data_IF_290320073791
#
_entry.id   IF_290320073791
#
_cell.length_a   1.000
_cell.length_b   1.000
_cell.length_c   1.000
_cell.angle_alpha   90.00
_cell.angle_beta   90.00
_cell.angle_gamma   90.00
#
_symmetry.space_group_name_H-M   'P 1'
#
loop_
_entity.id
_entity.type
_entity.pdbx_description
1 polymer ?
#
# COMPACT_ATOMS: atom_id res chain seq x y z
N UNK A 1 27.73 18.59 13.16
CA UNK A 1 28.30 19.73 13.94
C UNK A 1 28.78 21.21 13.94
N UNK A 2 29.83 21.71 12.93
CA UNK A 2 30.05 23.08 12.04
C UNK A 2 28.31 23.59 12.32
N UNK A 3 27.13 23.26 11.66
CA UNK A 3 25.82 23.98 11.17
C UNK A 3 25.22 24.28 12.49
N UNK A 4 25.30 23.66 13.58
CA UNK A 4 24.80 23.81 14.64
C UNK A 4 25.18 24.49 15.87
N UNK A 5 26.70 24.78 15.75
CA UNK A 5 27.42 25.93 16.20
C UNK A 5 27.08 27.03 15.81
N UNK A 6 27.03 27.70 14.77
CA UNK A 6 26.49 28.56 13.99
C UNK A 6 25.45 29.46 14.03
N UNK A 7 24.30 28.53 13.93
CA UNK A 7 22.78 28.82 14.64
C UNK A 7 22.80 28.98 15.76
N UNK A 8 23.31 28.02 17.07
CA UNK A 8 23.88 29.22 18.01
C UNK A 8 24.25 30.05 18.17
N UNK A 9 25.11 30.36 17.69
CA UNK A 9 26.00 31.87 18.04
C UNK A 9 24.92 32.98 17.48
N UNK A 10 24.67 32.40 15.75
CA UNK A 10 23.53 33.14 15.44
C UNK A 10 22.16 33.73 16.30
N UNK A 11 21.82 32.87 17.01
CA UNK A 11 20.61 32.99 18.04
C UNK A 11 21.22 33.49 19.12
N UNK A 12 22.75 33.47 19.99
CA UNK A 12 22.93 34.51 20.88
C UNK A 12 23.01 36.12 20.22
N UNK A 13 23.78 35.95 19.45
CA UNK A 13 23.53 37.41 18.75
C UNK A 13 22.37 38.00 18.84
N UNK A 14 21.77 37.33 18.12
CA UNK A 14 19.87 38.23 18.36
C UNK A 14 19.63 38.39 19.81
N UNK A 15 19.49 37.60 20.16
CA UNK A 15 19.14 38.19 21.83
C UNK A 15 20.50 39.15 22.22
N UNK A 16 21.46 39.22 22.38
CA UNK A 16 22.58 40.34 22.52
C UNK A 16 21.68 41.58 22.12
N UNK A 17 21.39 41.93 20.53
CA UNK A 17 20.99 42.73 19.50
C UNK A 17 19.94 43.23 20.22
N UNK A 18 18.95 42.61 20.79
CA UNK A 18 17.40 42.67 21.47
C UNK A 18 17.74 43.15 22.62
N UNK A 19 18.29 42.77 23.37
CA UNK A 19 18.89 43.27 24.28
C UNK A 19 19.26 44.97 24.36
N UNK A 20 20.18 45.34 23.90
CA UNK A 20 20.85 46.59 23.31
C UNK A 20 19.81 47.43 22.63
N UNK A 21 19.06 46.98 22.07
CA UNK A 21 18.07 47.80 21.48
C UNK A 21 16.84 48.31 23.01
N UNK A 22 16.41 47.56 23.25
CA UNK A 22 15.75 47.33 24.36
C UNK A 22 16.00 48.15 25.67
N UNK A 23 17.62 48.41 26.15
CA UNK A 23 17.92 49.16 27.26
C UNK A 23 17.91 50.24 26.21
N UNK A 24 18.48 51.14 24.92
CA UNK A 24 18.50 51.65 24.78
C UNK A 24 17.43 52.71 24.51
N UNK A 25 16.14 51.83 23.98
CA UNK A 25 14.68 52.18 23.94
C UNK A 25 14.22 52.41 25.66
N UNK A 26 14.61 51.52 26.45
CA UNK A 26 14.60 52.36 28.10
C UNK A 26 15.07 53.04 28.40
N UNK A 27 16.24 53.86 28.00
CA UNK A 27 17.26 54.97 28.51
C UNK A 27 16.48 56.37 27.52
N UNK A 28 16.26 56.07 26.41
CA UNK A 28 15.63 57.31 25.79
C UNK A 28 14.35 57.68 26.85
N UNK A 29 13.41 57.16 26.37
CA UNK A 29 12.06 57.13 27.12
C UNK A 29 12.24 57.73 28.60
N UNK A 30 13.38 57.46 29.20
CA UNK A 30 13.64 57.84 30.34
C UNK A 30 13.88 59.13 30.75
N UNK A 31 15.33 59.20 29.43
CA UNK A 31 15.62 60.55 29.62
C UNK A 31 14.71 61.26 28.73
N UNK A 32 13.59 61.02 28.03
CA UNK A 32 12.70 62.23 27.79
C UNK A 32 11.54 62.60 28.49
N UNK A 33 11.15 61.60 29.54
CA UNK A 33 10.55 62.34 30.73
C UNK A 33 11.32 62.92 31.68
N UNK A 34 12.27 62.70 31.95
CA UNK A 34 13.14 63.38 32.71
C UNK A 34 13.31 64.91 32.20
N UNK A 35 13.68 65.00 31.14
CA UNK A 35 13.48 66.77 30.06
C UNK A 35 12.60 67.29 30.53
N UNK A 36 11.05 66.43 30.15
CA UNK A 36 9.68 67.14 30.50
C UNK A 36 9.60 67.66 32.04
N UNK A 37 10.16 66.83 32.86
CA UNK A 37 10.12 67.28 34.63
C UNK A 37 10.78 68.61 34.83
N UNK A 38 12.02 68.35 34.02
CA UNK A 38 12.59 69.57 34.17
C UNK A 38 12.34 70.40 33.40
N UNK A 39 11.76 70.80 32.31
CA UNK A 39 11.17 72.26 32.15
C UNK A 39 9.76 72.91 32.84
N UNK A 40 8.92 71.39 33.04
CA UNK A 40 7.64 71.78 33.72
C UNK A 40 8.04 72.75 35.34
N UNK A 41 9.34 72.20 35.70
CA UNK A 41 9.72 72.37 37.24
C UNK A 41 10.49 73.68 36.81
N UNK A 42 10.97 74.01 35.88
CA UNK A 42 11.89 75.03 35.28
C UNK A 42 11.09 76.66 35.29
N UNK A 43 9.81 75.97 34.44
CA UNK A 43 8.58 77.23 34.74
C UNK A 43 8.11 77.47 35.82
N UNK A 44 7.83 76.59 36.61
CA UNK A 44 6.96 76.63 38.27
C UNK A 44 7.84 77.68 38.88
N UNK A 45 9.32 76.93 38.81
CA UNK A 45 10.07 77.96 39.50
C UNK A 45 10.56 79.62 38.94
N UNK A 46 10.35 79.80 37.54
CA UNK A 46 10.37 80.76 36.93
C UNK A 46 8.90 81.58 37.32
N UNK A 47 7.76 81.25 37.42
CA UNK A 47 6.70 81.59 37.88
C UNK A 47 6.98 82.31 39.37
N UNK A 48 7.71 81.52 40.05
CA UNK A 48 7.67 81.66 41.58
C UNK A 48 8.50 82.91 41.86
N UNK A 49 9.09 82.79 41.02
CA UNK A 49 10.80 84.22 41.04
C UNK A 49 9.89 85.36 40.32
N UNK A 50 9.08 85.42 39.64
CA UNK A 50 8.21 86.38 39.40
C UNK A 50 7.76 87.41 40.38
N UNK A 51 6.73 86.22 41.06
CA UNK A 51 5.54 86.83 42.30
C UNK A 51 6.01 86.98 43.32
N UNK A 52 7.23 86.14 43.90
CA UNK A 52 7.76 86.26 45.17
C UNK A 52 9.30 86.86 45.13
N UNK A 53 9.47 87.73 44.83
CA UNK A 53 10.69 88.55 44.80
C UNK A 53 11.69 88.19 45.95
N UNK A 54 10.99 88.29 46.76
CA UNK A 54 11.99 88.12 48.48
C UNK A 54 12.43 86.55 49.07
N UNK A 55 12.02 85.38 48.17
CA UNK A 55 12.22 84.15 48.20
C UNK A 55 13.63 83.80 48.09
N UNK A 56 14.43 83.68 48.77
CA UNK A 56 16.26 83.22 48.44
C UNK A 56 16.16 81.94 47.67
N UNK A 57 17.37 81.82 47.19
CA UNK A 57 17.84 80.49 45.86
C UNK A 57 18.06 79.55 47.06
N UNK A 58 18.68 79.84 48.17
CA UNK A 58 18.89 78.87 49.02
C UNK A 58 17.56 77.98 49.33
N UNK A 59 16.84 78.73 50.01
CA UNK A 59 15.16 77.86 50.34
C UNK A 59 14.50 77.19 49.25
N UNK A 60 14.88 77.52 47.87
CA UNK A 60 14.38 76.79 46.76
C UNK A 60 15.25 75.53 46.51
N UNK A 61 16.16 75.68 46.43
CA UNK A 61 17.35 74.29 46.59
C UNK A 61 17.40 73.40 47.80
N UNK A 62 17.02 73.77 48.90
CA UNK A 62 16.21 73.15 50.19
C UNK A 62 15.22 71.61 49.88
N UNK A 63 14.34 73.07 49.37
CA UNK A 63 12.82 72.44 49.24
C UNK A 63 13.20 71.10 48.15
N UNK A 64 14.04 71.81 46.92
CA UNK A 64 14.47 70.31 46.00
C UNK A 64 15.52 69.31 46.22
N UNK A 65 15.91 69.38 46.82
CA UNK A 65 16.96 68.47 47.95
C UNK A 65 16.06 67.48 48.93
N UNK A 66 14.62 67.80 48.79
CA UNK A 66 13.59 66.70 49.29
C UNK A 66 13.41 66.69 50.87
N UNK A 67 13.81 67.91 51.36
CA UNK A 67 13.32 68.06 52.94
C UNK A 67 11.86 68.68 52.68
N UNK A 68 10.99 67.45 52.97
CA UNK A 68 9.64 67.39 52.64
C UNK A 68 9.09 68.40 54.29
N UNK A 69 7.93 68.89 53.81
CA UNK A 69 6.77 68.86 54.47
C UNK A 69 6.04 68.01 54.83
N UNK A 70 5.02 67.17 55.58
CA UNK A 70 4.04 66.44 55.91
C UNK A 70 2.89 67.06 55.15
N UNK A 71 2.61 68.13 54.91
CA UNK A 71 1.35 68.96 54.05
C UNK A 71 1.53 68.89 52.81
N UNK A 72 0.40 68.07 52.13
CA UNK A 72 0.22 67.43 50.85
C UNK A 72 -0.52 68.78 50.18
N UNK A 73 -0.06 69.52 50.08
CA UNK A 73 -0.60 70.33 49.43
C UNK A 73 -1.14 70.23 48.32
N UNK A 74 -0.57 69.67 47.18
CA UNK A 74 -1.26 69.40 45.77
C UNK A 74 -2.87 68.68 45.58
N UNK A 75 -2.78 68.33 46.75
CA UNK A 75 -4.70 67.87 47.49
C UNK A 75 -5.52 69.07 47.13
N UNK A 76 -4.41 70.05 47.54
CA UNK A 76 -5.80 71.52 47.58
C UNK A 76 -5.94 72.40 45.59
N UNK A 77 -4.96 71.83 45.56
CA UNK A 77 -5.14 71.96 43.53
C UNK A 77 -5.53 70.41 42.95
N UNK A 78 -6.63 69.78 43.83
CA UNK A 78 -6.93 68.62 42.53
C UNK A 78 -6.05 67.40 42.35
N UNK A 79 -4.80 67.03 42.74
CA UNK A 79 -3.62 66.60 42.22
C UNK A 79 -3.26 65.66 43.54
N UNK A 80 -3.45 64.70 43.08
CA UNK A 80 -3.20 63.16 44.24
C UNK A 80 -2.04 62.66 43.84
N UNK A 81 -0.78 62.65 44.93
CA UNK A 81 0.68 62.83 44.59
C UNK A 81 0.60 60.87 44.42
N UNK A 82 -0.41 60.06 45.43
CA UNK A 82 -0.15 58.57 44.50
C UNK A 82 -0.77 58.49 43.66
N UNK A 83 -1.23 59.16 42.90
CA UNK A 83 -1.80 59.20 41.42
C UNK A 83 -1.23 59.66 40.09
N UNK A 84 -1.16 60.98 40.23
CA UNK A 84 -1.06 61.49 38.88
C UNK A 84 0.68 61.94 39.85
N UNK A 85 1.48 61.10 38.56
CA UNK A 85 2.79 61.23 38.36
C UNK A 85 3.39 62.80 38.10
N UNK A 86 3.75 63.15 39.41
CA UNK A 86 4.59 64.28 39.86
C UNK A 86 5.62 63.92 40.25
N UNK A 87 6.49 63.09 39.59
CA UNK A 87 7.34 62.35 40.37
C UNK A 87 8.62 62.98 39.89
N UNK A 88 9.96 63.55 40.97
CA UNK A 88 11.50 63.71 40.41
C UNK A 88 11.64 62.60 40.78
N UNK A 89 12.20 61.78 39.08
CA UNK A 89 13.00 59.91 39.11
C UNK A 89 14.18 60.78 40.15
N UNK A 90 14.64 59.75 40.86
CA UNK A 90 15.58 59.96 41.49
C UNK A 90 17.05 59.02 41.04
N UNK A 91 18.12 59.23 40.76
CA UNK A 91 19.19 58.80 39.71
C UNK A 91 18.92 56.69 40.35
N UNK A 92 18.94 56.70 41.55
CA UNK A 92 18.02 55.35 42.25
C UNK A 92 16.96 54.35 41.62
N UNK A 93 16.13 55.16 41.20
CA UNK A 93 14.81 54.66 41.10
C UNK A 93 14.93 54.50 39.09
N UNK A 94 15.70 55.11 38.71
CA UNK A 94 15.92 54.74 37.47
C UNK A 94 17.15 53.57 37.15
N UNK A 95 18.25 53.30 38.31
CA UNK A 95 19.10 52.40 38.12
C UNK A 95 18.30 50.73 38.32
N UNK A 96 17.04 50.93 39.92
CA UNK A 96 16.37 50.16 40.17
C UNK A 96 15.71 49.65 39.06
N UNK A 97 14.90 50.59 38.51
CA UNK A 97 13.93 50.27 37.17
C UNK A 97 15.20 49.66 35.93
N UNK A 98 15.72 49.88 35.77
CA UNK A 98 17.35 49.30 34.92
C UNK A 98 17.26 47.83 35.30
N UNK A 99 17.83 47.43 36.32
CA UNK A 99 17.86 46.03 36.73
C UNK A 99 17.01 45.44 36.58
N UNK A 100 15.12 45.79 37.18
CA UNK A 100 14.75 44.82 37.43
C UNK A 100 13.79 44.64 36.13
N UNK A 101 14.44 45.06 34.72
CA UNK A 101 14.02 45.46 33.79
C UNK A 101 14.98 44.00 33.00
N UNK A 102 16.40 44.47 33.19
CA UNK A 102 17.26 43.25 32.65
C UNK A 102 17.00 41.65 33.79
N UNK A 103 16.55 41.95 34.72
CA UNK A 103 15.97 40.44 35.68
C UNK A 103 15.39 39.89 34.42
N UNK A 104 14.21 40.61 34.21
CA UNK A 104 12.65 40.60 33.75
C UNK A 104 13.21 39.63 31.89
N UNK A 105 13.95 40.14 31.29
CA UNK A 105 14.31 39.91 29.67
C UNK A 105 15.46 38.60 30.33
N UNK A 106 16.58 38.69 31.35
CA UNK A 106 17.05 36.99 31.23
C UNK A 106 15.91 35.73 31.80
N UNK A 107 14.91 36.67 32.62
CA UNK A 107 14.57 35.21 32.68
C UNK A 107 13.00 35.25 31.69
N UNK A 108 13.16 35.72 30.77
CA UNK A 108 12.30 35.36 29.66
C UNK A 108 12.81 34.82 28.61
N UNK A 109 14.52 35.17 28.61
CA UNK A 109 15.06 34.06 27.81
C UNK A 109 15.76 33.20 28.13
N UNK A 110 15.22 32.67 29.44
CA UNK A 110 15.52 31.41 29.91
C UNK A 110 14.49 30.81 29.70
N UNK A 111 13.02 31.09 29.89
CA UNK A 111 11.69 30.62 29.50
C UNK A 111 12.03 30.03 27.89
N UNK A 112 12.35 30.66 27.03
CA UNK A 112 12.05 30.91 25.46
C UNK A 112 13.47 29.56 25.02
N UNK A 113 14.49 29.72 26.00
CA UNK A 113 15.51 28.81 25.87
C UNK A 113 15.13 27.11 26.29
N UNK A 114 14.57 26.94 27.11
CA UNK A 114 13.86 26.00 27.98
C UNK A 114 12.73 25.23 27.03
N UNK A 115 11.89 26.52 26.45
CA UNK A 115 10.58 25.64 25.68
C UNK A 115 11.28 24.75 24.41
N UNK A 116 12.09 25.58 23.83
CA UNK A 116 12.89 25.40 22.63
C UNK A 116 13.88 24.07 22.98
N UNK A 117 14.24 23.97 24.18
CA UNK A 117 15.03 22.78 24.41
C UNK A 117 13.84 21.47 24.03
N UNK A 118 13.23 21.64 25.04
CA UNK A 118 11.85 20.27 25.08
C UNK A 118 11.52 20.22 23.73
N UNK A 119 11.17 21.20 23.45
CA UNK A 119 11.01 20.99 21.75
C UNK A 119 11.33 19.74 20.75
N UNK A 120 13.01 20.53 20.95
CA UNK A 120 13.62 19.62 20.37
C UNK A 120 13.98 18.31 20.42
N UNK A 121 13.93 17.90 22.41
CA UNK A 121 13.95 16.86 22.89
C UNK A 121 12.76 15.67 22.41
N UNK A 122 11.83 16.27 22.17
CA UNK A 122 10.89 15.61 22.02
C UNK A 122 10.79 15.19 20.13
N UNK A 123 10.98 16.52 19.39
CA UNK A 123 11.33 15.88 18.04
C UNK A 123 12.67 14.95 17.67
N UNK A 124 13.35 15.44 18.64
CA UNK A 124 14.90 13.99 18.80
C UNK A 124 14.13 12.38 18.62
N UNK A 125 13.53 12.42 19.74
CA UNK A 125 12.22 11.11 20.37
C UNK A 125 12.12 10.52 19.01
N UNK A 126 11.18 11.45 18.90
CA UNK A 126 10.38 11.05 17.85
C UNK A 126 10.83 10.53 16.30
N UNK A 127 11.78 10.99 15.71
CA UNK A 127 12.93 10.97 14.43
C UNK A 127 13.19 9.47 15.12
N UNK A 128 13.70 8.87 16.48
CA UNK A 128 14.59 8.27 16.71
C UNK A 128 13.36 6.47 16.17
N UNK A 129 12.45 6.72 16.90
CA UNK A 129 11.14 6.44 16.51
C UNK A 129 11.03 5.78 15.22
N UNK A 130 10.95 6.71 14.60
CA UNK A 130 10.47 6.29 13.09
C UNK A 130 11.99 5.82 12.50
N UNK A 131 12.94 6.06 12.51
CA UNK A 131 14.37 5.37 12.58
C UNK A 131 14.78 4.10 12.77
N UNK A 132 14.09 3.31 13.66
CA UNK A 132 14.07 2.64 14.15
C UNK A 132 12.92 1.21 13.69
N UNK A 133 11.75 1.79 12.98
CA UNK A 133 10.83 1.33 12.56
C UNK A 133 11.45 1.17 10.68
N UNK A 134 11.99 2.11 9.94
CA UNK A 134 12.58 1.60 9.23
C UNK A 134 14.03 0.70 9.17
N UNK A 135 14.28 0.41 9.90
CA UNK A 135 15.30 -0.46 10.55
C UNK A 135 14.46 -2.55 10.53
N UNK A 136 14.02 -1.98 11.36
CA UNK A 136 12.47 -3.16 11.34
C UNK A 136 12.09 -3.82 10.13
N UNK A 137 11.70 -2.92 8.86
CA UNK A 137 11.46 -2.92 7.67
C UNK A 137 12.35 -3.68 6.61
N UNK A 138 13.92 -2.70 6.51
CA UNK A 138 14.53 -3.69 6.15
C UNK A 138 15.11 -4.71 6.63
N UNK A 139 14.78 -5.16 7.71
CA UNK A 139 15.28 -6.71 7.88
C UNK A 139 14.21 -7.61 7.59
N UNK A 140 13.37 -6.67 6.91
CA UNK A 140 12.22 -7.65 6.32
C UNK A 140 10.98 -7.61 7.70
N UNK A 141 11.25 -6.73 8.36
CA UNK A 141 10.19 -7.31 9.59
C UNK A 141 9.40 -6.48 9.89
N UNK A 142 7.94 -6.59 8.71
CA UNK A 142 6.49 -6.15 8.52
C UNK A 142 5.32 -6.52 10.00
N UNK A 143 5.62 -7.17 10.76
CA UNK A 143 4.95 -6.34 12.36
C UNK A 143 5.23 -5.39 12.90
N UNK A 144 4.58 -4.51 12.43
CA UNK A 144 4.97 -2.70 12.83
C UNK A 144 3.70 -2.44 13.97
N UNK A 145 2.90 -2.27 14.69
CA UNK A 145 2.18 -1.65 15.73
C UNK A 145 2.61 -0.23 15.36
N UNK A 146 1.80 0.73 14.91
CA UNK A 146 2.20 2.23 14.70
C UNK A 146 0.75 2.72 15.57
N UNK A 147 1.01 3.19 16.61
CA UNK A 147 -0.06 3.98 17.21
C UNK A 147 -0.04 5.26 17.02
N UNK A 148 -1.08 5.87 16.86
CA UNK A 148 -1.57 6.66 15.66
C UNK A 148 -2.20 8.02 15.88
N UNK A 149 -1.39 8.61 17.13
CA UNK A 149 -2.40 9.21 18.36
C UNK A 149 -1.93 10.82 18.21
N UNK A 150 -1.04 11.24 17.08
CA UNK A 150 -0.41 12.69 17.37
C UNK A 150 -0.94 13.33 15.80
N UNK A 151 -1.56 14.67 15.88
CA UNK A 151 -1.77 15.28 14.31
C UNK A 151 -0.60 16.16 14.18
N UNK A 152 0.69 15.88 13.51
CA UNK A 152 1.77 16.70 13.19
C UNK A 152 2.33 16.16 11.62
N UNK A 153 3.54 16.60 11.68
CA UNK A 153 3.68 17.05 10.61
C UNK A 153 4.87 15.67 10.08
N UNK A 154 5.25 14.89 11.49
CA UNK A 154 5.88 13.49 11.48
C UNK A 154 4.75 12.66 11.62
N UNK A 155 3.58 12.56 12.07
CA UNK A 155 2.40 11.44 11.80
C UNK A 155 2.24 11.44 10.07
N UNK A 156 1.91 12.48 9.80
CA UNK A 156 1.97 12.12 8.04
C UNK A 156 3.38 11.30 7.37
N UNK A 157 4.56 11.21 7.92
CA UNK A 157 5.46 10.56 7.68
C UNK A 157 5.56 9.11 7.61
N UNK A 158 4.87 8.89 9.41
CA UNK A 158 4.45 7.61 10.00
C UNK A 158 3.23 7.19 9.09
N UNK A 159 2.69 7.46 8.81
CA UNK A 159 1.25 7.00 7.95
C UNK A 159 1.73 6.60 6.50
N UNK A 160 2.73 7.55 6.06
CA UNK A 160 2.87 7.30 4.99
C UNK A 160 4.59 5.52 4.37
N UNK A 161 4.66 5.53 6.30
CA UNK A 161 5.58 4.97 6.25
C UNK A 161 4.99 3.25 6.35
N UNK A 162 3.76 3.73 6.99
CA UNK A 162 2.82 2.26 7.53
C UNK A 162 2.42 2.02 6.24
N UNK A 163 1.67 2.80 5.33
CA UNK A 163 1.13 2.56 4.39
C UNK A 163 2.08 1.58 2.93
N UNK A 164 3.27 1.91 3.47
CA UNK A 164 4.80 1.35 2.53
C UNK A 164 4.82 -0.08 2.95
N UNK A 165 4.91 0.10 4.47
CA UNK A 165 4.92 -1.47 4.89
C UNK A 165 3.85 -2.38 5.05
N UNK A 166 2.77 -1.95 4.67
CA UNK A 166 1.23 -2.75 4.44
C UNK A 166 1.68 -3.32 3.01
N UNK A 167 2.01 -2.13 1.60
CA UNK A 167 2.59 -2.89 0.67
C UNK A 167 3.77 -3.47 0.08
N UNK A 168 4.65 -3.65 1.13
CA UNK A 168 5.61 -4.69 1.55
C UNK A 168 5.17 -5.80 1.93
N UNK A 169 4.79 -5.77 3.16
CA UNK A 169 4.49 -7.28 3.67
C UNK A 169 3.54 -7.90 2.77
N UNK A 170 2.27 -7.49 1.78
CA UNK A 170 1.83 -8.26 0.71
C UNK A 170 2.35 -8.66 -0.13
N UNK A 171 3.26 -7.71 -0.82
CA UNK A 171 4.24 -8.45 -1.65
C UNK A 171 5.30 -9.37 -1.25
N UNK A 172 5.50 -9.45 -0.35
CA UNK A 172 6.67 -10.50 0.13
C UNK A 172 5.51 -11.91 0.18
N UNK A 173 4.66 -11.64 1.44
CA UNK A 173 3.50 -12.98 0.69
C UNK A 173 3.09 -13.15 -0.08
N UNK A 174 2.91 -12.51 -1.14
CA UNK A 174 2.31 -12.94 -2.56
C UNK A 174 3.69 -13.20 -3.41
N UNK A 175 4.73 -13.10 -3.39
CA UNK A 175 6.31 -13.36 -3.68
C UNK A 175 6.20 -15.18 -3.00
N UNK A 176 6.25 -15.14 -1.86
CA UNK A 176 6.50 -16.22 -0.94
C UNK A 176 5.69 -17.55 -1.33
N UNK A 177 4.21 -17.02 -1.76
CA UNK A 177 2.98 -18.10 -2.64
C UNK A 177 3.58 -18.24 -3.75
N UNK A 178 4.09 -17.55 -4.51
CA UNK A 178 4.51 -17.57 -5.79
C UNK A 178 5.64 -18.60 -6.40
N UNK A 179 6.69 -18.44 -5.04
CA UNK A 179 7.70 -19.23 -5.12
C UNK A 179 7.57 -20.68 -4.49
N UNK A 180 6.40 -20.91 -3.39
CA UNK A 180 5.70 -22.26 -3.34
C UNK A 180 4.88 -23.01 -4.26
N UNK A 181 4.38 -22.27 -4.97
CA UNK A 181 3.24 -22.50 -6.43
C UNK A 181 4.40 -23.63 -7.47
N UNK A 182 5.56 -22.62 -7.51
CA UNK A 182 6.73 -22.84 -8.71
C UNK A 182 7.32 -23.93 -8.09
N UNK A 183 7.61 -24.09 -6.76
CA UNK A 183 8.29 -25.32 -6.27
C UNK A 183 7.28 -26.68 -6.59
N UNK A 184 6.08 -26.13 -5.89
CA UNK A 184 5.27 -27.56 -6.25
C UNK A 184 5.01 -27.83 -7.57
N UNK A 185 4.46 -26.94 -8.63
CA UNK A 185 4.80 -26.80 -9.92
C UNK A 185 6.08 -28.07 -10.63
N UNK A 186 6.92 -27.60 -9.93
CA UNK A 186 8.11 -28.44 -10.24
C UNK A 186 8.44 -29.71 -9.87
N UNK A 187 7.74 -29.83 -8.22
CA UNK A 187 7.68 -31.34 -7.79
C UNK A 187 6.72 -32.25 -8.50
N UNK A 188 5.66 -31.90 -9.06
CA UNK A 188 4.57 -32.30 -9.73
C UNK A 188 4.62 -32.64 -10.72
N UNK A 189 5.41 -32.04 -11.50
CA UNK A 189 6.01 -32.33 -13.74
C UNK A 189 7.32 -33.35 -13.24
N UNK A 190 8.24 -33.23 -12.23
CA UNK A 190 9.15 -33.97 -11.64
C UNK A 190 8.09 -35.49 -12.21
N UNK A 191 7.33 -36.04 -11.33
CA UNK A 191 6.42 -36.84 -10.88
C UNK A 191 5.73 -37.73 -11.87
N UNK A 192 4.98 -36.56 -13.21
CA UNK A 192 4.96 -36.62 -14.07
C UNK A 192 5.61 -37.34 -15.44
N UNK A 193 6.70 -36.64 -15.40
CA UNK A 193 7.59 -37.26 -16.15
C UNK A 193 8.19 -38.69 -15.91
N UNK A 194 8.67 -39.02 -14.69
CA UNK A 194 9.27 -39.88 -14.44
C UNK A 194 8.27 -41.44 -14.70
N UNK A 195 7.20 -41.08 -14.54
CA UNK A 195 6.22 -42.82 -13.96
C UNK A 195 6.30 -42.63 -15.79
N UNK A 196 5.90 -41.94 -16.78
CA UNK A 196 6.17 -42.87 -18.41
C UNK A 196 7.50 -42.78 -18.68
N UNK A 197 9.02 -42.37 -18.11
CA UNK A 197 9.73 -42.81 -18.38
C UNK A 197 10.31 -43.67 -17.68
N UNK A 198 10.06 -44.45 -16.69
CA UNK A 198 10.14 -45.65 -16.03
C UNK A 198 9.57 -46.91 -16.51
N UNK A 199 8.26 -46.66 -17.38
CA UNK A 199 7.62 -47.45 -17.59
C UNK A 199 8.08 -47.62 -19.35
N UNK A 200 8.73 -46.73 -20.47
CA UNK A 200 9.53 -46.69 -21.44
C UNK A 200 10.62 -48.21 -21.47
N UNK A 201 11.43 -47.37 -20.10
CA UNK A 201 12.45 -48.20 -19.45
C UNK A 201 12.46 -49.32 -19.25
N UNK A 202 11.54 -49.99 -18.45
CA UNK A 202 11.18 -51.11 -18.21
C UNK A 202 10.48 -52.10 -19.48
N UNK A 203 9.86 -51.17 -20.19
CA UNK A 203 9.58 -51.91 -21.39
C UNK A 203 10.63 -52.35 -22.36
N UNK A 204 11.23 -51.41 -22.66
CA UNK A 204 12.88 -51.76 -23.07
C UNK A 204 13.31 -52.74 -22.94
N UNK A 205 13.55 -52.95 -21.10
CA UNK A 205 14.56 -53.91 -21.06
C UNK A 205 13.79 -54.89 -21.11
N UNK A 206 12.39 -55.47 -20.97
CA UNK A 206 11.85 -56.51 -21.60
C UNK A 206 12.40 -57.08 -23.04
N UNK A 207 12.27 -56.29 -23.69
CA UNK A 207 12.14 -56.45 -25.27
C UNK A 207 13.99 -56.77 -25.59
N UNK A 208 14.92 -56.57 -24.41
CA UNK A 208 16.01 -56.47 -24.75
C UNK A 208 16.78 -57.70 -23.58
N UNK A 209 15.69 -58.38 -22.92
CA UNK A 209 15.91 -59.60 -21.91
C UNK A 209 15.79 -60.26 -22.51
N UNK A 210 14.57 -60.42 -23.32
CA UNK A 210 13.75 -61.87 -24.14
C UNK A 210 14.26 -61.50 -25.75
N UNK A 211 15.24 -62.14 -26.23
CA UNK A 211 15.43 -61.88 -27.62
C UNK A 211 14.33 -62.62 -28.29
N UNK A 212 14.20 -63.52 -27.72
CA UNK A 212 13.00 -64.73 -28.69
C UNK A 212 11.47 -64.43 -28.60
N UNK A 213 11.37 -63.30 -28.07
CA UNK A 213 10.20 -62.46 -27.40
C UNK A 213 8.90 -62.76 -28.84
N UNK A 214 8.21 -63.41 -28.82
CA UNK A 214 7.29 -63.19 -29.77
C UNK A 214 6.66 -61.85 -30.62
N UNK A 215 6.60 -61.65 -32.15
CA UNK A 215 6.76 -60.24 -32.83
C UNK A 215 5.48 -60.09 -31.98
N UNK A 216 4.54 -60.67 -32.02
CA UNK A 216 2.88 -59.83 -31.44
C UNK A 216 3.55 -58.83 -29.87
N UNK A 217 3.95 -59.51 -29.10
CA UNK A 217 4.42 -59.15 -28.03
C UNK A 217 5.15 -57.79 -28.30
N UNK A 218 6.16 -58.29 -28.77
CA UNK A 218 7.63 -57.19 -29.39
C UNK A 218 6.59 -55.85 -29.60
N UNK A 219 5.71 -56.16 -30.93
CA UNK A 219 5.06 -54.38 -31.38
C UNK A 219 4.16 -54.38 -30.31
N UNK A 220 3.61 -54.78 -29.48
CA UNK A 220 2.67 -54.45 -28.44
C UNK A 220 3.57 -53.35 -27.65
N UNK A 221 4.58 -53.85 -27.04
CA UNK A 221 5.72 -52.94 -25.97
C UNK A 221 5.86 -51.71 -27.17
N UNK A 222 6.42 -51.84 -28.26
CA UNK A 222 6.90 -51.09 -29.30
C UNK A 222 5.47 -49.89 -29.39
N UNK A 223 4.46 -50.59 -29.34
CA UNK A 223 3.18 -49.21 -29.27
C UNK A 223 2.89 -48.69 -28.20
N UNK A 224 3.35 -49.49 -26.82
CA UNK A 224 2.77 -48.84 -25.48
C UNK A 224 3.85 -47.90 -25.23
N UNK A 225 5.64 -47.90 -25.98
CA UNK A 225 6.44 -47.29 -25.76
C UNK A 225 5.94 -45.23 -26.31
N UNK A 226 5.88 -46.22 -27.91
CA UNK A 226 5.30 -44.99 -28.47
C UNK A 226 3.81 -43.76 -27.60
N UNK A 227 3.38 -44.50 -27.28
CA UNK A 227 1.84 -44.06 -26.43
C UNK A 227 2.88 -43.11 -25.91
N UNK A 228 3.77 -43.77 -24.89
CA UNK A 228 4.40 -42.93 -23.63
C UNK A 228 5.27 -41.38 -24.12
N UNK A 229 5.90 -42.28 -25.68
CA UNK A 229 6.72 -41.06 -26.08
C UNK A 229 5.93 -39.72 -26.14
N UNK A 230 4.66 -40.03 -27.18
CA UNK A 230 3.47 -38.74 -27.37
C UNK A 230 2.74 -38.39 -25.98
N UNK A 231 2.87 -39.05 -24.71
CA UNK A 231 2.38 -38.66 -24.23
C UNK A 231 3.26 -37.64 -22.99
N UNK A 232 4.27 -37.81 -22.88
CA UNK A 232 5.46 -36.99 -22.61
C UNK A 232 5.37 -35.55 -23.71
N UNK A 233 5.79 -35.84 -24.87
CA UNK A 233 5.35 -34.45 -25.84
C UNK A 233 4.00 -33.67 -25.91
N UNK A 234 3.07 -34.56 -25.32
CA UNK A 234 1.92 -33.49 -24.74
C UNK A 234 1.98 -32.83 -23.52
N UNK A 235 2.42 -33.36 -22.84
CA UNK A 235 3.06 -32.51 -21.31
C UNK A 235 3.74 -31.69 -21.90
N UNK A 236 5.10 -32.27 -22.06
CA UNK A 236 5.60 -30.72 -22.46
C UNK A 236 4.97 -29.39 -23.25
N UNK A 237 4.54 -29.77 -23.84
CA UNK A 237 3.64 -28.66 -24.81
C UNK A 237 2.98 -27.68 -24.26
N UNK A 238 2.34 -28.58 -23.18
CA UNK A 238 1.17 -28.08 -22.19
C UNK A 238 1.67 -27.51 -21.02
N UNK A 239 2.73 -27.73 -20.82
CA UNK A 239 3.75 -26.91 -19.72
C UNK A 239 4.18 -25.93 -20.62
N UNK A 240 5.21 -25.98 -21.38
CA UNK A 240 5.38 -24.43 -22.11
C UNK A 240 4.17 -23.35 -22.87
N UNK A 241 3.23 -24.01 -22.86
CA UNK A 241 1.64 -22.83 -22.89
C UNK A 241 1.45 -22.27 -21.44
N UNK A 242 1.43 -23.29 -20.12
CA UNK A 242 1.83 -22.76 -19.10
C UNK A 242 2.19 -21.83 -18.54
N UNK A 243 3.65 -22.36 -18.88
CA UNK A 243 4.64 -20.95 -18.51
C UNK A 243 4.49 -19.90 -19.13
N UNK A 244 4.42 -19.79 -20.59
CA UNK A 244 4.42 -18.57 -21.29
C UNK A 244 2.94 -17.68 -20.57
N UNK A 245 1.93 -18.37 -19.85
CA UNK A 245 0.79 -17.43 -19.18
C UNK A 245 1.73 -16.82 -18.36
N UNK A 246 2.07 -17.81 -17.33
CA UNK A 246 2.56 -17.05 -15.72
C UNK A 246 3.90 -15.93 -16.18
N UNK A 247 4.61 -15.82 -17.24
CA UNK A 247 5.41 -15.12 -17.12
C UNK A 247 4.96 -13.52 -18.06
N UNK A 248 3.36 -13.38 -18.31
CA UNK A 248 2.79 -12.37 -18.96
C UNK A 248 3.44 -12.53 -20.30
N UNK A 249 4.58 -13.99 -20.81
CA UNK A 249 5.17 -13.40 -22.37
C UNK A 249 4.28 -13.47 -23.38
N UNK A 250 3.18 -14.04 -23.31
CA UNK A 250 1.83 -14.30 -24.40
C UNK A 250 1.89 -12.96 -24.48
N UNK A 251 2.08 -12.60 -25.96
CA UNK A 251 1.54 -11.28 -26.58
C UNK A 251 -0.16 -11.42 -26.94
N UNK A 252 -1.30 -11.44 -26.40
CA UNK A 252 -2.67 -11.52 -26.57
C UNK A 252 -2.74 -10.71 -27.89
N UNK A 253 -3.56 -11.21 -28.78
CA UNK A 253 -4.13 -10.51 -29.76
C UNK A 253 -5.40 -10.28 -29.73
N UNK A 254 -5.93 -9.40 -28.40
CA UNK A 254 -7.30 -9.36 -27.89
C UNK A 254 -8.09 -8.53 -28.91
N UNK A 255 -9.09 -9.15 -29.52
CA UNK A 255 -10.04 -8.47 -30.39
C UNK A 255 -11.81 -8.72 -29.83
N UNK A 256 -12.50 -7.83 -30.35
CA UNK A 256 -13.89 -8.27 -30.11
C UNK A 256 -14.30 -9.35 -31.02
N UNK A 257 -14.68 -10.49 -30.51
CA UNK A 257 -14.47 -11.85 -30.97
C UNK A 257 -16.03 -12.58 -30.96
N UNK A 258 -16.92 -12.91 -31.48
CA UNK A 258 -18.03 -13.53 -31.76
C UNK A 258 -18.53 -14.82 -31.00
N UNK A 259 -19.08 -14.64 -29.80
CA UNK A 259 -18.88 -16.23 -28.90
C UNK A 259 -19.47 -17.09 -30.39
N UNK A 260 -20.49 -17.18 -31.24
CA UNK A 260 -20.82 -17.89 -32.27
C UNK A 260 -19.44 -18.01 -33.12
N UNK A 261 -18.55 -17.50 -33.64
CA UNK A 261 -17.56 -17.71 -34.30
C UNK A 261 -16.57 -18.88 -33.38
N UNK A 262 -16.06 -18.42 -32.09
CA UNK A 262 -16.09 -19.18 -31.09
C UNK A 262 -16.50 -20.64 -31.11
N UNK A 263 -17.42 -20.75 -30.75
CA UNK A 263 -18.01 -21.95 -30.69
C UNK A 263 -18.31 -22.50 -32.00
N UNK A 264 -18.39 -22.39 -33.02
CA UNK A 264 -18.13 -22.89 -34.25
C UNK A 264 -16.86 -24.00 -34.67
N UNK A 265 -15.59 -22.66 -34.30
CA UNK A 265 -14.53 -23.46 -34.33
C UNK A 265 -14.48 -24.61 -33.22
N UNK A 266 -14.93 -24.66 -31.90
CA UNK A 266 -14.93 -25.48 -31.02
C UNK A 266 -15.18 -26.79 -31.54
N UNK A 267 -16.41 -26.53 -31.52
CA UNK A 267 -17.50 -27.67 -32.22
C UNK A 267 -16.65 -28.44 -33.12
N UNK A 268 -15.98 -27.88 -34.32
CA UNK A 268 -15.49 -28.17 -35.18
C UNK A 268 -13.81 -28.82 -34.66
N UNK A 269 -13.16 -28.59 -33.73
CA UNK A 269 -12.18 -29.22 -33.01
C UNK A 269 -12.33 -30.59 -31.91
N UNK A 270 -13.94 -30.47 -31.75
CA UNK A 270 -14.37 -31.86 -31.23
C UNK A 270 -15.35 -33.02 -32.01
N UNK A 271 -15.45 -32.63 -32.57
CA UNK A 271 -16.72 -33.38 -34.11
C UNK A 271 -15.94 -34.81 -34.08
N UNK A 272 -14.44 -35.20 -34.13
CA UNK A 272 -14.00 -36.24 -34.81
C UNK A 272 -14.10 -37.17 -32.82
N UNK A 273 -13.88 -36.69 -31.70
CA UNK A 273 -14.18 -37.04 -30.34
C UNK A 273 -15.53 -37.64 -29.84
N UNK A 274 -16.22 -36.65 -30.32
CA UNK A 274 -17.80 -36.45 -30.53
C UNK A 274 -18.25 -37.50 -31.06
N UNK A 275 -17.90 -38.03 -32.11
CA UNK A 275 -17.97 -39.06 -33.29
C UNK A 275 -17.74 -40.26 -32.62
N UNK A 276 -16.37 -40.56 -32.08
CA UNK A 276 -16.03 -42.04 -31.54
C UNK A 276 -16.10 -42.45 -30.55
N UNK A 277 -16.70 -41.30 -29.43
CA UNK A 277 -17.80 -41.50 -28.48
C UNK A 277 -19.54 -41.84 -28.59
N UNK A 278 -19.57 -41.42 -30.01
CA UNK A 278 -21.13 -41.38 -30.02
C UNK A 278 -21.54 -40.89 -29.29
N UNK A 279 -21.37 -39.37 -29.11
CA UNK A 279 -21.65 -38.15 -28.32
C UNK A 279 -22.20 -37.10 -29.11
N UNK A 280 -23.74 -36.92 -28.69
CA UNK A 280 -24.41 -35.76 -29.82
C UNK A 280 -23.89 -34.23 -29.00
N UNK A 281 -23.60 -33.34 -29.44
CA UNK A 281 -23.50 -32.19 -28.80
C UNK A 281 -24.46 -31.01 -29.29
N UNK A 282 -25.82 -30.49 -28.62
CA UNK A 282 -26.49 -29.63 -28.65
C UNK A 282 -25.71 -28.30 -28.59
N UNK A 283 -25.97 -27.35 -29.23
CA UNK A 283 -25.22 -25.95 -29.15
C UNK A 283 -26.79 -25.43 -29.67
N UNK A 284 -26.80 -24.80 -28.20
CA UNK A 284 -28.46 -23.98 -28.36
C UNK A 284 -27.70 -22.28 -27.87
N UNK A 285 -27.75 -21.55 -28.74
CA UNK A 285 -27.05 -19.87 -29.11
C UNK A 285 -28.92 -18.79 -28.72
N UNK A 286 -29.05 -18.57 -28.02
CA UNK A 286 -30.19 -17.34 -27.87
C UNK A 286 -29.96 -16.31 -28.30
N UNK A 287 -29.20 -15.75 -27.36
CA UNK A 287 -28.17 -14.84 -28.58
C UNK A 287 -26.90 -14.22 -27.84
N UNK A 288 -26.35 -14.24 -29.70
CA UNK A 288 -24.39 -13.72 -29.70
C UNK A 288 -24.33 -12.70 -29.60
N UNK A 289 -23.07 -13.13 -28.49
CA UNK A 289 -22.64 -11.54 -28.26
C UNK A 289 -20.91 -11.72 -27.89
N UNK A 290 -20.48 -10.77 -27.84
CA UNK A 290 -18.75 -10.44 -28.23
C UNK A 290 -18.15 -10.30 -26.97
N UNK A 291 -16.99 -10.76 -27.15
CA UNK A 291 -16.05 -11.19 -25.87
C UNK A 291 -14.67 -10.16 -26.47
N UNK A 292 -14.31 -9.58 -25.43
CA UNK A 292 -12.90 -8.87 -26.02
C UNK A 292 -11.96 -9.78 -25.25
N UNK A 293 -11.70 -10.73 -26.31
CA UNK A 293 -10.36 -11.94 -26.03
C UNK A 293 -9.57 -12.01 -27.03
N UNK A 294 -8.14 -12.91 -26.82
CA UNK A 294 -7.74 -13.76 -28.19
C UNK A 294 -8.38 -14.68 -28.63
N UNK A 295 -8.68 -14.93 -29.78
CA UNK A 295 -9.63 -16.17 -30.51
C UNK A 295 -9.00 -17.16 -30.21
N UNK A 296 -7.96 -17.39 -30.37
CA UNK A 296 -7.00 -18.55 -30.48
C UNK A 296 -7.07 -19.72 -28.93
N UNK A 297 -6.62 -19.04 -28.07
CA UNK A 297 -6.57 -18.92 -26.69
C UNK A 297 -8.05 -19.71 -26.10
N UNK A 298 -9.39 -18.25 -26.50
CA UNK A 298 -10.34 -18.48 -26.02
C UNK A 298 -10.76 -19.82 -26.77
N UNK A 299 -10.77 -19.87 -27.90
CA UNK A 299 -11.23 -21.68 -28.19
C UNK A 299 -10.70 -22.80 -27.83
N UNK A 300 -9.07 -22.58 -27.92
CA UNK A 300 -8.68 -23.61 -26.55
C UNK A 300 -8.79 -24.20 -25.59
N UNK A 301 -9.09 -22.95 -24.23
CA UNK A 301 -9.95 -23.09 -23.19
C UNK A 301 -10.88 -23.98 -23.33
N UNK A 302 -12.31 -22.96 -24.02
CA UNK A 302 -13.38 -23.63 -24.22
C UNK A 302 -13.17 -25.05 -24.55
N UNK A 303 -12.57 -25.59 -26.29
CA UNK A 303 -11.85 -27.24 -26.26
C UNK A 303 -12.22 -27.96 -25.30
N UNK A 304 -11.01 -27.45 -24.54
CA UNK A 304 -10.28 -28.16 -22.94
C UNK A 304 -11.84 -28.49 -22.49
N UNK A 305 -13.13 -27.65 -22.03
CA UNK A 305 -13.76 -27.87 -21.10
C UNK A 305 -14.85 -29.02 -21.79
N UNK A 306 -15.06 -28.88 -23.04
CA UNK A 306 -15.59 -29.61 -23.76
C UNK A 306 -15.14 -31.25 -23.99
N UNK A 307 -13.78 -31.37 -24.21
CA UNK A 307 -13.28 -32.43 -24.37
C UNK A 307 -13.32 -33.09 -23.00
N UNK A 308 -13.04 -32.09 -21.92
CA UNK A 308 -13.52 -33.30 -20.57
C UNK A 308 -14.62 -33.85 -20.08
N UNK A 309 -15.51 -32.84 -20.69
CA UNK A 309 -16.87 -33.03 -20.76
C UNK A 309 -17.39 -34.41 -21.57
N UNK A 310 -17.03 -34.55 -22.47
CA UNK A 310 -16.97 -35.92 -23.87
C UNK A 310 -15.94 -36.90 -23.20
N UNK A 311 -15.14 -36.82 -22.58
CA UNK A 311 -14.47 -38.13 -21.95
C UNK A 311 -15.02 -38.69 -20.74
N UNK A 312 -15.52 -37.42 -19.92
CA UNK A 312 -16.21 -38.26 -18.39
C UNK A 312 -17.68 -38.37 -18.82
N UNK A 313 -18.66 -38.35 -19.94
CA UNK A 313 -20.00 -38.53 -20.19
C UNK A 313 -20.73 -40.04 -20.34
N UNK A 314 -21.42 -40.08 -20.04
CA UNK A 314 -22.16 -41.32 -20.47
C UNK A 314 -22.04 -42.22 -22.01
N UNK A 315 -22.13 -42.68 -22.78
CA UNK A 315 -22.43 -43.07 -23.86
C UNK A 315 -23.72 -43.00 -24.12
N UNK A 316 -24.01 -42.86 -25.00
CA UNK A 316 -25.21 -42.35 -25.62
C UNK A 316 -26.47 -41.17 -24.72
N UNK A 317 -25.34 -40.09 -23.76
CA UNK A 317 -25.55 -39.33 -23.26
C UNK A 317 -24.98 -37.81 -24.21
N UNK A 318 -26.21 -37.00 -24.13
CA UNK A 318 -26.17 -35.63 -25.17
C UNK A 318 -25.36 -34.83 -24.10
N UNK A 319 -24.27 -33.98 -24.95
CA UNK A 319 -23.93 -32.87 -24.29
C UNK A 319 -24.83 -31.41 -24.72
N UNK A 320 -24.74 -30.47 -23.62
CA UNK A 320 -25.97 -29.55 -23.65
C UNK A 320 -24.78 -28.40 -23.76
N UNK A 321 -24.72 -27.27 -24.74
CA UNK A 321 -24.44 -26.37 -24.16
C UNK A 321 -25.12 -25.34 -24.83
N UNK A 322 -25.07 -24.24 -23.90
CA UNK A 322 -26.14 -22.91 -23.68
C UNK A 322 -25.45 -21.71 -23.84
N UNK A 323 -25.28 -20.96 -24.77
CA UNK A 323 -25.26 -19.77 -24.45
C UNK A 323 -26.18 -18.44 -24.92
N UNK A 324 -26.02 -17.83 -23.29
CA UNK A 324 -26.75 -16.44 -22.96
C UNK A 324 -26.46 -15.28 -22.77
N UNK A 325 -27.20 -14.57 -23.66
CA UNK A 325 -26.58 -12.84 -23.19
C UNK A 325 -27.48 -12.19 -22.02
N UNK A 326 -27.29 -11.95 -20.80
CA UNK A 326 -28.10 -11.19 -19.79
C UNK A 326 -27.54 -9.16 -19.53
N UNK A 327 -28.35 -9.18 -18.62
CA UNK A 327 -28.06 -7.69 -18.37
C UNK A 327 -26.66 -7.45 -18.09
N UNK A 328 -26.46 -8.43 -17.03
CA UNK A 328 -25.70 -7.62 -16.53
C UNK A 328 -24.22 -8.94 -16.53
N UNK A 329 -24.62 -10.06 -17.27
CA UNK A 329 -23.47 -11.33 -17.96
C UNK A 329 -24.14 -11.59 -19.19
N UNK A 330 -22.91 -12.25 -19.35
CA UNK A 330 -23.26 -13.28 -20.75
C UNK A 330 -22.03 -14.45 -20.52
N UNK A 331 -23.00 -16.06 -20.64
CA UNK A 331 -22.72 -16.78 -19.96
C UNK A 331 -22.64 -17.84 -20.83
N UNK A 332 -21.82 -18.44 -20.65
CA UNK A 332 -21.16 -20.19 -21.46
C UNK A 332 -21.75 -21.38 -20.59
N UNK A 333 -22.45 -22.55 -20.62
CA UNK A 333 -22.52 -23.28 -19.68
C UNK A 333 -22.95 -24.74 -20.49
N UNK A 334 -21.73 -25.39 -20.23
CA UNK A 334 -21.44 -26.85 -20.87
C UNK A 334 -22.00 -27.80 -20.03
N UNK A 335 -23.08 -28.37 -20.24
CA UNK A 335 -23.67 -29.23 -19.39
C UNK A 335 -23.19 -30.87 -19.78
N UNK A 336 -22.56 -31.86 -18.73
CA UNK A 336 -22.57 -33.13 -19.37
C UNK A 336 -23.15 -33.94 -18.16
N UNK A 337 -23.86 -34.95 -18.77
CA UNK A 337 -24.27 -36.57 -17.96
C UNK A 337 -22.84 -37.58 -18.26
N UNK A 338 -22.60 -37.75 -16.62
CA UNK A 338 -21.48 -39.27 -15.88
C UNK A 338 -20.98 -39.39 -15.15
N UNK A 339 -20.16 -39.86 -14.74
CA UNK A 339 -19.43 -39.85 -13.58
C UNK A 339 -19.79 -38.93 -12.40
N UNK A 340 -19.76 -37.98 -12.73
CA UNK A 340 -19.77 -36.82 -11.79
C UNK A 340 -18.49 -36.25 -11.29
N UNK A 341 -18.74 -35.38 -10.17
CA UNK A 341 -17.47 -34.85 -9.50
C UNK A 341 -17.78 -34.89 -8.39
N UNK A 342 -16.55 -35.57 -7.02
CA UNK A 342 -16.79 -35.85 -5.91
C UNK A 342 -17.01 -34.44 -5.80
N UNK A 343 -17.83 -34.40 -3.84
CA UNK A 343 -17.50 -32.94 -3.55
C UNK A 343 -16.11 -32.43 -2.78
N UNK A 344 -15.30 -33.15 -2.87
CA UNK A 344 -14.02 -33.26 -2.11
C UNK A 344 -13.19 -32.69 -3.66
N UNK A 345 -13.27 -33.35 -4.85
CA UNK A 345 -12.32 -32.69 -5.86
C UNK A 345 -13.05 -31.54 -6.30
N UNK A 346 -13.95 -31.52 -6.41
CA UNK A 346 -14.83 -30.36 -7.04
C UNK A 346 -14.06 -28.67 -6.75
N UNK A 347 -13.40 -28.54 -5.43
CA UNK A 347 -12.56 -27.39 -4.92
C UNK A 347 -11.27 -27.15 -6.08
N UNK A 348 -10.84 -28.30 -6.45
CA UNK A 348 -9.34 -28.74 -6.58
C UNK A 348 -8.98 -29.21 -8.81
N UNK A 349 -10.43 -29.50 -8.96
CA UNK A 349 -10.24 -29.41 -10.62
C UNK A 349 -9.52 -28.62 -11.37
N UNK A 350 -9.81 -27.09 -10.79
CA UNK A 350 -8.83 -26.56 -11.60
C UNK A 350 -6.90 -26.21 -10.85
N UNK A 351 -6.72 -26.95 -10.09
CA UNK A 351 -5.52 -26.80 -9.43
C UNK A 351 -4.63 -27.70 -10.60
N UNK A 352 -3.34 -26.79 -10.73
CA UNK A 352 -2.73 -27.88 -11.79
C UNK A 352 -2.22 -28.93 -11.00
N UNK A 353 -2.16 -30.08 -12.60
CA UNK A 353 -1.74 -31.43 -12.27
C UNK A 353 -2.75 -32.48 -11.22
N UNK A 354 -3.92 -31.42 -10.99
CA UNK A 354 -4.71 -32.62 -10.28
C UNK A 354 -5.46 -33.60 -10.81
N UNK A 355 -5.40 -34.37 -10.14
CA UNK A 355 -6.24 -35.77 -10.99
C UNK A 355 -7.44 -36.06 -9.94
N UNK A 356 -8.55 -36.21 -10.21
CA UNK A 356 -9.63 -36.73 -9.12
C UNK A 356 -9.66 -38.29 -9.52
N UNK A 357 -9.99 -38.71 -8.75
CA UNK A 357 -10.22 -40.30 -8.52
C UNK A 357 -10.41 -41.32 -9.52
N UNK A 358 -11.74 -40.83 -10.92
CA UNK A 358 -11.77 -41.11 -11.61
C UNK A 358 -11.14 -40.80 -13.09
N UNK A 359 -10.24 -40.57 -12.78
CA UNK A 359 -9.65 -39.64 -14.25
C UNK A 359 -9.23 -40.32 -15.12
N UNK A 360 -8.99 -40.30 -16.27
CA UNK A 360 -8.27 -41.25 -17.12
C UNK A 360 -7.06 -41.13 -17.30
N UNK A 361 -6.38 -42.60 -17.24
CA UNK A 361 -4.94 -42.78 -17.21
C UNK A 361 -4.07 -41.27 -18.13
N UNK A 362 -4.81 -41.21 -19.17
CA UNK A 362 -3.48 -40.43 -20.22
C UNK A 362 -4.01 -39.10 -20.00
N UNK A 363 -4.60 -38.80 -18.93
CA UNK A 363 -5.04 -36.84 -18.43
C UNK A 363 -3.59 -36.55 -17.68
N UNK A 364 -3.40 -35.34 -17.68
CA UNK A 364 -2.56 -35.01 -17.06
C UNK A 364 -2.56 -33.57 -16.11
N UNK A 365 -3.90 -33.38 -15.78
CA UNK A 365 -4.62 -32.33 -15.04
C UNK A 365 -4.08 -30.82 -15.23
N UNK A 366 -3.63 -31.01 -16.58
CA UNK A 366 -3.28 -29.48 -16.94
C UNK A 366 -4.72 -28.35 -18.07
N UNK A 367 -5.40 -29.37 -18.38
CA UNK A 367 -6.20 -28.89 -19.48
C UNK A 367 -7.38 -28.03 -18.91
N UNK A 368 -7.81 -28.04 -17.80
CA UNK A 368 -8.74 -27.34 -16.85
C UNK A 368 -8.41 -26.18 -16.17
N UNK A 369 -7.00 -26.31 -15.74
CA UNK A 369 -6.81 -25.35 -15.60
C UNK A 369 -5.74 -24.28 -16.22
N UNK A 370 -5.49 -24.65 -17.26
CA UNK A 370 -4.98 -23.71 -18.40
C UNK A 370 -6.37 -23.08 -18.68
N UNK A 371 -7.33 -23.79 -18.58
CA UNK A 371 -8.51 -22.92 -19.54
C UNK A 371 -9.25 -21.91 -18.45
N UNK A 372 -8.87 -22.29 -17.27
CA UNK A 372 -9.55 -20.77 -16.04
C UNK A 372 -8.35 -19.76 -16.07
N UNK A 373 -6.76 -20.15 -16.42
CA UNK A 373 -6.18 -18.84 -16.49
C UNK A 373 -6.48 -18.25 -17.41
N UNK A 374 -6.99 -18.71 -18.77
CA UNK A 374 -6.95 -18.32 -20.18
C UNK A 374 -8.62 -17.26 -19.88
N UNK A 375 -9.88 -18.32 -19.52
CA UNK A 375 -10.93 -17.14 -19.07
C UNK A 375 -10.95 -16.31 -18.12
N UNK A 376 -10.06 -16.20 -17.14
CA UNK A 376 -9.55 -15.30 -16.05
C UNK A 376 -8.69 -14.07 -16.70
N UNK A 377 -7.94 -14.58 -17.49
CA UNK A 377 -7.18 -13.21 -18.47
C UNK A 377 -8.05 -12.65 -19.08
N UNK A 378 -9.37 -12.89 -19.82
CA UNK A 378 -9.95 -12.45 -20.46
C UNK A 378 -11.30 -11.75 -19.61
N UNK A 379 -11.17 -11.42 -18.21
CA UNK A 379 -12.34 -10.82 -17.59
C UNK A 379 -13.41 -11.78 -17.53
N UNK A 380 -13.16 -13.28 -17.59
CA UNK A 380 -14.15 -14.20 -17.17
C UNK A 380 -14.09 -14.41 -15.87
N UNK A 381 -15.14 -15.25 -15.40
CA UNK A 381 -14.94 -16.44 -14.52
C UNK A 381 -15.78 -17.92 -15.07
N UNK A 382 -14.96 -19.01 -14.16
CA UNK A 382 -15.37 -20.03 -14.46
C UNK A 382 -15.71 -20.81 -13.27
N UNK A 383 -16.92 -21.33 -12.94
CA UNK A 383 -17.43 -22.51 -12.05
C UNK A 383 -17.69 -23.62 -12.47
N UNK A 384 -17.87 -24.62 -11.53
CA UNK A 384 -18.60 -26.11 -11.85
C UNK A 384 -19.04 -26.19 -10.44
N UNK A 385 -20.00 -27.16 -11.36
CA UNK A 385 -21.24 -27.73 -10.12
C UNK A 385 -21.66 -29.07 -11.22
N UNK A 386 -21.24 -30.24 -9.89
CA UNK A 386 -21.29 -31.64 -10.20
C UNK A 386 -22.05 -32.44 -9.29
N UNK A 387 -23.18 -33.06 -9.46
CA UNK A 387 -23.65 -34.41 -8.64
C UNK A 387 -23.11 -35.86 -9.10
N UNK A 388 -22.37 -36.31 -8.63
CA UNK A 388 -21.94 -37.77 -8.89
C UNK A 388 -22.82 -39.06 -9.26
N UNK A 389 -22.76 -39.33 -10.78
CA UNK A 389 -23.72 -39.81 -11.56
C UNK A 389 -24.48 -39.58 -11.68
N UNK A 390 -24.92 -38.16 -12.06
CA UNK A 390 -26.15 -37.19 -12.56
C UNK A 390 -24.76 -36.20 -13.56
N UNK A 391 -24.89 -35.52 -13.54
CA UNK A 391 -24.93 -33.89 -14.36
C UNK A 391 -23.58 -33.25 -13.75
N UNK A 392 -22.53 -33.00 -14.40
CA UNK A 392 -21.63 -31.78 -14.24
C UNK A 392 -22.19 -30.45 -15.02
N UNK A 393 -21.98 -29.48 -14.55
CA UNK A 393 -22.07 -28.35 -15.12
C UNK A 393 -20.96 -27.33 -14.81
N UNK A 394 -20.45 -26.98 -16.12
CA UNK A 394 -19.31 -25.76 -16.27
C UNK A 394 -19.64 -24.75 -16.95
N UNK A 395 -20.00 -23.54 -16.14
CA UNK A 395 -20.30 -22.47 -16.25
C UNK A 395 -19.19 -20.81 -16.11
N UNK A 396 -19.32 -20.25 -17.70
CA UNK A 396 -18.59 -19.69 -17.83
C UNK A 396 -18.67 -17.84 -17.88
N UNK A 397 -19.11 -17.19 -17.41
CA UNK A 397 -19.70 -15.86 -17.08
C UNK A 397 -18.45 -14.60 -17.34
N UNK A 398 -18.72 -13.81 -18.25
CA UNK A 398 -18.07 -12.54 -18.05
C UNK A 398 -19.48 -11.37 -18.35
N UNK A 399 -18.33 -10.48 -17.49
CA UNK A 399 -19.37 -9.47 -16.41
C UNK A 399 -19.30 -8.33 -17.88
N UNK A 400 -20.27 -8.10 -17.72
CA UNK A 400 -20.68 -6.34 -18.92
C UNK A 400 -20.16 -5.17 -17.99
N UNK A 401 -19.14 -3.93 -18.46
CA UNK A 401 -19.00 -3.13 -17.35
C UNK A 401 -20.04 -1.79 -17.62
#
# INVERSE_FOLDING_TARGET
MKKSKIIIISYILVIICFMIVFNAFYISLNNKNRMKYNITLNNILYEVSLKYPLVNSEDIIEILDGKTSDVNVLKDYGIDIDKDYLILNSKKDYMNGLIINNIFMIVFIILLTLISFISKKNQSKKIKEITSLIEQINRKNYMIDIDNNTEDDLSILKNEIYKTTVMLKEEAYNSNNDKNNIKKSIEDISHQLKTPLTSISVMLDNIIDDPDMEDSVRNDFINDINREINNINFLIKSLLKLSRFDVNAVKYNSQNNSVKSIMDKVMNNVSTLSDLKNIKIDLNIKNDFNIYCDFNWQVEAITNIVKNSIEHSFKDKDIIINVVDEKLYSKIEIINYGIGINSKDIKHIFDRFYKGDNSLEDSFGIGLSLSKTIIEKNNGKISVSSKENDKTIFTIKYYKE
#
